data_IF_111833667971
#
_entry.id   IF_111833667971
#
_cell.length_a   1.000
_cell.length_b   1.000
_cell.length_c   1.000
_cell.angle_alpha   90.00
_cell.angle_beta   90.00
_cell.angle_gamma   90.00
#
_symmetry.space_group_name_H-M   'P 1'
#
loop_
_entity.id
_entity.type
_entity.pdbx_description
1 polymer ?
#
# COMPACT_ATOMS: atom_id res chain seq x y z
N UNK A 1 -14.72 -2.47 17.38
CA UNK A 1 -15.29 -1.06 17.05
C UNK A 1 -15.11 -1.47 15.73
N UNK A 2 -15.58 -1.92 14.47
CA UNK A 2 -15.35 -2.46 13.41
C UNK A 2 -15.79 -0.61 12.44
N UNK A 3 -14.78 0.09 12.01
CA UNK A 3 -14.45 1.10 11.20
C UNK A 3 -14.77 0.72 9.67
N UNK A 4 -15.87 0.73 9.40
CA UNK A 4 -16.96 0.55 8.68
C UNK A 4 -17.18 1.62 7.21
N UNK A 5 -16.37 3.08 7.80
CA UNK A 5 -16.67 3.75 7.00
C UNK A 5 -15.72 4.42 5.94
N UNK A 6 -14.98 3.23 5.98
CA UNK A 6 -14.02 3.39 4.86
C UNK A 6 -14.40 2.64 3.37
N UNK A 7 -15.21 1.55 3.52
CA UNK A 7 -15.94 0.95 2.69
C UNK A 7 -16.52 2.09 2.01
N UNK A 8 -17.41 2.45 2.49
CA UNK A 8 -18.17 3.86 2.53
C UNK A 8 -17.54 4.66 1.23
N UNK A 9 -16.07 5.92 1.93
CA UNK A 9 -15.33 6.26 1.19
C UNK A 9 -15.29 5.68 0.41
N UNK A 10 -14.24 4.41 -0.12
CA UNK A 10 -13.83 4.14 -1.59
C UNK A 10 -14.94 3.92 -2.55
N UNK A 11 -16.59 3.37 -1.74
CA UNK A 11 -17.20 3.16 -2.57
C UNK A 11 -17.88 4.64 -3.37
N UNK A 12 -17.85 5.61 -2.72
CA UNK A 12 -17.96 7.11 -2.80
C UNK A 12 -17.13 7.41 -3.98
N UNK A 13 -15.89 7.56 -3.86
CA UNK A 13 -14.56 7.77 -4.65
C UNK A 13 -14.61 6.83 -6.23
N UNK A 14 -15.57 6.09 -5.98
CA UNK A 14 -15.74 5.17 -7.35
C UNK A 14 -16.72 5.01 -7.84
N UNK A 15 -17.81 5.33 -7.11
CA UNK A 15 -19.09 5.47 -7.53
C UNK A 15 -19.41 6.78 -8.37
N UNK A 16 -18.29 7.86 -8.29
CA UNK A 16 -18.76 9.21 -9.09
C UNK A 16 -18.44 8.95 -10.27
N UNK A 17 -18.24 7.82 -11.05
CA UNK A 17 -18.05 7.32 -11.95
C UNK A 17 -18.93 6.76 -12.87
N UNK A 18 -20.29 6.13 -12.20
CA UNK A 18 -21.49 5.50 -12.51
C UNK A 18 -22.81 5.92 -12.26
N UNK A 19 -22.95 6.55 -13.52
CA UNK A 19 -24.93 6.91 -13.70
C UNK A 19 -25.48 5.55 -12.59
N UNK A 20 -27.30 6.33 -12.39
CA UNK A 20 -28.00 5.71 -11.45
C UNK A 20 -28.30 4.67 -12.32
N UNK A 21 -28.18 3.45 -11.63
CA UNK A 21 -29.23 2.30 -11.80
C UNK A 21 -28.51 0.86 -11.76
N UNK A 22 -28.49 0.79 -10.14
CA UNK A 22 -28.99 -1.23 -10.08
C UNK A 22 -28.94 -1.47 -8.44
N UNK A 23 -29.72 -2.23 -7.68
CA UNK A 23 -30.75 -2.57 -6.81
C UNK A 23 -30.15 -3.05 -5.43
N UNK A 24 -30.25 -2.84 -4.00
CA UNK A 24 -29.69 -2.78 -3.06
C UNK A 24 -29.31 -4.50 -2.29
N UNK A 25 -29.60 -5.07 -3.59
CA UNK A 25 -29.45 -7.03 -2.94
C UNK A 25 -28.44 -7.59 -3.21
N UNK A 26 -27.98 -7.39 -4.12
CA UNK A 26 -26.02 -8.38 -4.42
C UNK A 26 -25.33 -7.53 -4.45
N UNK A 27 -24.77 -6.39 -3.92
CA UNK A 27 -23.59 -6.00 -3.17
C UNK A 27 -23.18 -6.32 -1.84
N UNK A 28 -23.74 -7.67 -1.23
CA UNK A 28 -23.07 -8.08 0.06
C UNK A 28 -22.13 -8.82 0.44
N UNK A 29 -22.26 -9.74 -1.30
CA UNK A 29 -21.57 -10.79 -1.22
C UNK A 29 -19.78 -10.77 -2.20
N UNK A 30 -19.47 -9.80 -2.41
CA UNK A 30 -18.09 -9.39 -3.43
C UNK A 30 -17.26 -8.20 -2.63
N UNK A 31 -18.16 -7.63 -1.08
CA UNK A 31 -17.36 -6.92 -0.63
C UNK A 31 -16.28 -7.87 0.27
N UNK A 32 -16.77 -8.64 0.80
CA UNK A 32 -15.96 -9.84 1.56
C UNK A 32 -14.83 -10.37 0.98
N UNK A 33 -14.98 -10.76 -0.05
CA UNK A 33 -14.28 -11.70 -1.23
C UNK A 33 -13.09 -10.70 -1.62
N UNK A 34 -13.35 -9.42 -2.06
CA UNK A 34 -12.12 -8.49 -2.40
C UNK A 34 -11.12 -7.86 -1.04
N UNK A 35 -11.54 -8.10 0.18
CA UNK A 35 -10.78 -7.80 1.90
C UNK A 35 -9.42 -8.73 1.74
N UNK A 36 -9.78 -10.32 1.16
CA UNK A 36 -8.97 -11.16 1.18
C UNK A 36 -8.17 -11.51 0.20
N UNK A 37 -8.34 -10.88 -0.74
CA UNK A 37 -7.08 -10.98 -2.13
C UNK A 37 -6.24 -9.23 -1.47
N UNK A 38 -6.04 -8.68 -0.84
CA UNK A 38 -5.62 -7.57 -0.47
C UNK A 38 -3.80 -8.02 0.03
N UNK A 39 -2.82 -7.24 -0.74
CA UNK A 39 -1.81 -8.28 -0.69
C UNK A 39 -1.00 -7.59 0.65
N UNK A 40 -0.23 -8.53 1.92
CA UNK A 40 -0.10 -8.29 3.07
C UNK A 40 0.74 -6.87 2.69
N UNK A 41 1.65 -6.19 1.76
CA UNK A 41 2.31 -4.83 1.61
C UNK A 41 1.09 -3.69 1.94
N UNK A 42 0.18 -4.14 1.13
CA UNK A 42 -1.01 -3.03 1.79
C UNK A 42 -1.57 -3.07 2.61
N UNK A 43 -1.84 -3.79 3.62
CA UNK A 43 -2.34 -3.62 5.18
C UNK A 43 -2.29 -1.99 5.74
N UNK A 44 -3.36 -1.93 6.28
CA UNK A 44 -3.70 -0.16 6.48
C UNK A 44 -2.38 0.27 8.26
N UNK A 45 -1.71 -1.10 8.61
CA UNK A 45 -1.24 -0.86 9.78
C UNK A 45 -0.04 0.23 9.53
N UNK A 46 0.18 1.61 10.31
CA UNK A 46 0.94 2.64 10.40
C UNK A 46 2.23 2.11 10.91
N UNK A 47 3.36 2.84 9.95
CA UNK A 47 4.40 2.30 10.67
C UNK A 47 5.20 3.40 11.39
N UNK A 48 5.87 2.84 12.46
CA UNK A 48 6.23 3.60 13.96
C UNK A 48 7.18 4.70 13.43
N UNK A 49 6.59 5.58 12.81
CA UNK A 49 7.70 7.19 12.86
C UNK A 49 6.14 8.38 12.54
N UNK A 50 7.61 9.53 13.04
CA UNK A 50 6.42 10.40 12.85
C UNK A 50 5.55 10.88 11.74
N UNK A 51 4.18 11.80 12.66
CA UNK A 51 3.11 12.16 12.15
C UNK A 51 2.67 12.46 10.72
N UNK A 52 3.73 13.42 9.71
CA UNK A 52 4.11 13.83 8.39
C UNK A 52 4.50 12.61 7.75
N UNK A 53 5.23 12.01 8.21
CA UNK A 53 5.38 10.20 6.99
C UNK A 53 4.57 9.52 7.87
N UNK A 54 3.72 9.19 8.26
CA UNK A 54 2.88 8.37 8.59
C UNK A 54 1.36 9.42 7.26
N UNK A 55 1.19 10.48 7.65
CA UNK A 55 -0.19 10.60 6.52
C UNK A 55 0.90 10.76 5.12
N UNK A 56 1.77 10.71 4.77
CA UNK A 56 2.12 10.22 3.60
C UNK A 56 1.98 9.06 2.72
N UNK A 57 2.74 8.43 4.51
CA UNK A 57 2.20 6.43 4.03
C UNK A 57 1.25 6.58 3.65
N UNK A 58 -0.12 7.01 4.65
CA UNK A 58 -1.76 6.50 3.70
C UNK A 58 -1.76 7.32 2.90
N UNK A 59 -1.55 8.33 2.30
CA UNK A 59 -2.45 8.82 1.46
C UNK A 59 -1.36 7.57 0.15
N UNK A 60 -0.43 7.24 -0.32
CA UNK A 60 0.33 6.35 -1.21
C UNK A 60 -0.46 5.16 -0.62
N UNK A 61 -0.45 4.37 0.34
CA UNK A 61 -1.39 3.61 0.30
C UNK A 61 -2.60 3.00 0.02
N UNK A 62 -3.38 4.38 0.81
CA UNK A 62 -4.66 4.76 0.06
C UNK A 62 -4.78 4.43 -1.72
N UNK A 63 -3.87 5.43 -2.46
CA UNK A 63 -3.94 5.43 -3.74
C UNK A 63 -3.85 3.94 -4.42
N UNK A 64 -2.50 3.46 -3.73
CA UNK A 64 -2.77 1.53 -4.30
C UNK A 64 -3.49 0.45 -4.22
N UNK A 65 -3.94 1.21 -2.79
CA UNK A 65 -5.41 0.00 -2.31
C UNK A 65 -6.54 0.25 -3.65
N UNK A 66 -6.50 2.26 -3.50
CA UNK A 66 -7.75 2.22 -4.66
C UNK A 66 -7.20 1.34 -6.13
N UNK A 67 -6.52 1.92 -6.64
CA UNK A 67 -5.85 0.62 -7.85
C UNK A 67 -5.84 -0.53 -7.60
N UNK A 68 -5.38 -1.34 -6.85
CA UNK A 68 -5.15 -2.83 -6.53
C UNK A 68 -6.91 -2.85 -7.23
N UNK A 69 -8.26 -2.62 -6.10
CA UNK A 69 -9.28 -3.06 -6.40
C UNK A 69 -10.30 -2.75 -8.10
N UNK A 70 -9.23 -1.58 -7.88
CA UNK A 70 -9.74 -0.98 -9.83
C UNK A 70 -9.31 -2.07 -10.84
N UNK A 71 -7.99 -2.88 -10.29
CA UNK A 71 -7.82 -3.34 -11.47
C UNK A 71 -8.43 -5.10 -11.25
N UNK A 72 -9.27 -5.13 -10.24
CA UNK A 72 -9.59 -6.60 -9.41
C UNK A 72 -8.07 -7.27 -9.15
N UNK A 73 -7.16 -6.92 -8.85
CA UNK A 73 -6.23 -7.61 -8.28
C UNK A 73 -5.55 -8.17 -10.08
N UNK A 74 -6.06 -8.20 -11.20
CA UNK A 74 -5.77 -8.55 -12.60
C UNK A 74 -3.94 -7.78 -13.09
N UNK A 75 -3.78 -6.70 -12.50
CA UNK A 75 -2.60 -5.83 -12.26
C UNK A 75 -1.34 -6.56 -11.60
N UNK A 76 -0.52 -6.86 -11.68
CA UNK A 76 1.01 -7.46 -11.02
C UNK A 76 0.80 -5.69 -9.94
N UNK A 77 1.27 -5.98 -9.14
CA UNK A 77 1.57 -5.29 -8.27
C UNK A 77 2.65 -4.37 -7.87
N UNK A 78 3.98 -4.57 -8.68
CA UNK A 78 4.94 -4.14 -8.67
C UNK A 78 4.54 -3.07 -9.91
N UNK A 79 4.14 -3.44 -10.92
CA UNK A 79 3.18 -2.23 -12.20
C UNK A 79 2.45 -1.51 -11.33
N UNK A 80 1.34 -1.49 -10.39
CA UNK A 80 1.00 -0.72 -9.78
C UNK A 80 1.99 0.31 -8.69
N UNK A 81 2.90 -0.35 -7.82
CA UNK A 81 3.59 0.32 -7.62
C UNK A 81 4.71 1.86 -8.60
N UNK A 82 5.06 0.69 -9.48
CA UNK A 82 5.90 2.14 -10.05
C UNK A 82 4.88 3.11 -11.18
N UNK A 83 3.38 2.35 -11.02
CA UNK A 83 2.62 3.66 -11.93
C UNK A 83 2.62 5.27 -10.70
N UNK A 84 2.22 4.67 -9.27
CA UNK A 84 2.04 5.49 -8.62
C UNK A 84 3.28 6.56 -8.32
N UNK A 85 4.39 5.49 -8.47
CA UNK A 85 5.76 6.34 -7.78
C UNK A 85 6.22 7.16 -9.00
N UNK A 86 5.87 7.09 -10.39
CA UNK A 86 6.47 7.54 -11.74
C UNK A 86 5.32 8.77 -11.73
N UNK A 87 3.86 8.89 -11.22
CA UNK A 87 2.60 9.77 -10.94
C UNK A 87 3.31 10.90 -9.95
N UNK A 88 3.95 10.56 -8.74
CA UNK A 88 4.34 11.24 -7.85
C UNK A 88 5.47 11.83 -8.67
N UNK A 89 6.32 11.37 -9.25
CA UNK A 89 7.35 12.21 -10.02
C UNK A 89 7.54 13.20 -10.77
N UNK A 90 6.20 12.47 -11.90
CA UNK A 90 5.90 13.34 -12.79
C UNK A 90 5.55 15.18 -11.88
N UNK A 91 4.60 14.39 -11.03
CA UNK A 91 3.80 15.70 -10.11
C UNK A 91 5.29 17.06 -9.85
N UNK A 92 6.24 15.97 -9.44
CA UNK A 92 7.60 16.51 -8.56
C UNK A 92 8.00 17.64 -9.77
N UNK A 93 8.12 17.49 -11.18
CA UNK A 93 8.93 17.84 -11.92
C UNK A 93 7.53 19.11 -12.40
N UNK A 94 6.31 18.96 -11.98
CA UNK A 94 5.23 20.15 -12.54
C UNK A 94 5.44 21.19 -11.49
N UNK A 95 6.05 20.82 -9.96
CA UNK A 95 6.05 21.22 -8.69
C UNK A 95 6.39 22.64 -8.76
N UNK A 96 7.28 22.84 -9.87
CA UNK A 96 7.44 24.67 -10.23
C UNK A 96 6.57 25.47 -10.41
N UNK A 97 5.34 24.64 -10.22
CA UNK A 97 3.94 25.00 -11.14
C UNK A 97 3.35 25.09 -9.72
N UNK A 98 2.72 26.82 -9.63
CA UNK A 98 2.36 27.58 -8.17
C UNK A 98 0.48 26.82 -8.03
N UNK A 99 -0.01 25.52 -8.36
CA UNK A 99 -1.08 25.10 -8.26
C UNK A 99 -1.18 24.01 -6.84
N UNK A 100 0.05 23.57 -6.05
CA UNK A 100 -0.61 22.45 -4.74
C UNK A 100 -0.46 23.18 -3.45
N UNK A 101 -2.16 23.61 -3.27
CA UNK A 101 -2.31 24.47 -2.11
C UNK A 101 -3.02 23.68 -1.21
N UNK A 102 -3.30 22.34 -1.86
CA UNK A 102 -4.19 21.33 -0.81
C UNK A 102 -3.05 20.12 -0.40
N UNK A 103 -1.68 20.44 -0.72
CA UNK A 103 -1.00 19.06 -0.13
C UNK A 103 0.75 19.85 0.06
N UNK A 104 0.71 19.85 2.12
CA UNK A 104 2.13 20.08 2.15
C UNK A 104 3.47 19.76 1.91
N UNK A 105 4.27 20.66 1.67
CA UNK A 105 5.73 19.82 0.64
C UNK A 105 6.29 18.83 1.37
N UNK A 106 5.97 19.10 2.63
CA UNK A 106 7.01 18.02 3.58
C UNK A 106 6.26 16.14 3.52
N UNK A 107 4.89 16.25 3.81
CA UNK A 107 4.02 15.22 2.96
C UNK A 107 4.16 14.73 2.04
N UNK A 108 4.34 15.63 0.77
CA UNK A 108 5.03 15.16 -0.55
C UNK A 108 6.10 14.70 -0.86
N UNK A 109 6.81 15.21 0.11
CA UNK A 109 8.21 14.52 -0.10
C UNK A 109 8.68 13.25 0.52
N UNK A 110 7.50 13.31 1.67
CA UNK A 110 7.38 11.51 2.01
C UNK A 110 7.01 10.50 0.74
N UNK A 111 5.53 11.15 1.06
CA UNK A 111 5.04 10.65 0.02
C UNK A 111 5.84 9.75 -1.45
N UNK A 112 6.72 10.29 -2.20
CA UNK A 112 7.68 9.95 -3.07
C UNK A 112 8.89 8.82 -2.44
N UNK A 113 9.07 9.10 -1.69
CA UNK A 113 9.62 8.02 -0.76
C UNK A 113 9.14 6.83 0.08
N UNK A 114 8.07 6.58 0.16
CA UNK A 114 6.87 5.66 0.42
C UNK A 114 6.80 5.10 -0.71
N UNK A 115 6.40 5.69 -1.83
CA UNK A 115 6.47 4.98 -3.28
C UNK A 115 7.18 4.29 -3.74
N UNK A 116 8.86 5.21 -3.74
CA UNK A 116 9.61 4.41 -3.70
C UNK A 116 9.78 2.91 -3.06
N UNK A 117 9.69 2.96 -1.87
CA UNK A 117 9.67 1.79 -0.45
C UNK A 117 8.70 0.62 -1.19
N UNK A 118 7.42 0.88 -1.63
CA UNK A 118 6.77 -0.05 -2.17
C UNK A 118 7.35 -0.67 -3.32
N UNK A 119 8.00 0.11 -4.64
CA UNK A 119 8.21 -0.28 -5.50
C UNK A 119 9.24 -1.03 -5.22
N UNK A 120 10.05 -1.21 -3.92
CA UNK A 120 11.09 -1.83 -3.56
C UNK A 120 10.40 -3.29 -2.97
N UNK A 121 9.84 -3.06 -2.41
CA UNK A 121 9.32 -3.84 -1.86
C UNK A 121 8.18 -4.77 -2.04
N UNK A 122 7.67 -4.51 -3.69
CA UNK A 122 6.75 -5.40 -4.39
C UNK A 122 7.49 -6.13 -5.32
N UNK A 123 9.17 -6.35 -5.33
CA UNK A 123 9.41 -6.45 -6.12
C UNK A 123 10.52 -8.22 -5.60
N UNK A 124 9.89 -8.01 -4.32
CA UNK A 124 10.77 -8.69 -3.17
C UNK A 124 10.01 -10.22 -3.83
N UNK A 125 10.95 -11.75 -4.04
CA UNK A 125 10.48 -12.88 -4.41
C UNK A 125 9.72 -13.21 -3.36
N UNK A 126 8.41 -14.20 -3.24
CA UNK A 126 7.44 -14.30 -2.45
C UNK A 126 8.10 -15.61 -1.75
N UNK A 127 8.86 -16.30 -2.24
CA UNK A 127 9.25 -17.10 -1.72
C UNK A 127 10.85 -17.25 -1.59
N UNK A 128 10.99 -17.21 -0.67
CA UNK A 128 12.67 -16.82 0.36
C UNK A 128 13.42 -18.25 0.01
N UNK A 129 14.33 -18.60 -0.37
CA UNK A 129 15.18 -19.78 -0.01
C UNK A 129 15.55 -19.63 1.24
N UNK A 130 16.16 -20.78 2.22
CA UNK A 130 16.53 -20.59 3.64
C UNK A 130 17.70 -20.07 3.70
N UNK A 131 18.67 -19.88 2.80
CA UNK A 131 19.98 -18.46 2.88
C UNK A 131 19.34 -17.21 2.09
N UNK A 132 17.96 -16.65 1.76
CA UNK A 132 17.73 -15.84 1.51
C UNK A 132 16.98 -15.34 3.08
N UNK A 133 15.97 -15.91 3.78
CA UNK A 133 15.65 -15.53 4.83
C UNK A 133 17.05 -15.11 6.08
N UNK A 134 18.47 -15.77 5.67
CA UNK A 134 19.66 -15.71 6.71
C UNK A 134 20.07 -14.23 6.02
N UNK A 135 19.74 -13.38 5.06
CA UNK A 135 20.22 -12.51 4.55
C UNK A 135 19.19 -11.21 4.68
N UNK A 136 17.79 -11.75 5.05
CA UNK A 136 17.06 -10.43 5.39
C UNK A 136 17.09 -10.46 6.94
N UNK A 137 17.72 -11.11 7.55
CA UNK A 137 17.66 -10.60 8.64
C UNK A 137 18.98 -9.34 8.76
N UNK A 138 19.54 -9.30 7.69
CA UNK A 138 21.06 -8.02 7.69
C UNK A 138 20.53 -7.41 6.93
N UNK A 139 19.45 -7.06 6.51
CA UNK A 139 19.05 -5.66 6.39
C UNK A 139 18.12 -4.73 7.03
N UNK A 140 18.47 -3.06 6.96
CA UNK A 140 18.44 -2.14 8.08
C UNK A 140 16.52 -2.64 8.41
N UNK A 141 15.67 -2.72 9.31
CA UNK A 141 14.63 -3.03 9.53
C UNK A 141 13.77 -1.61 9.41
N UNK A 142 14.37 -0.46 9.47
CA UNK A 142 13.81 0.62 8.88
C UNK A 142 14.05 1.24 7.40
N UNK A 143 13.05 1.21 6.59
CA UNK A 143 13.46 1.64 5.38
C UNK A 143 14.20 2.66 5.15
N UNK A 144 15.47 2.70 4.47
CA UNK A 144 16.52 3.59 4.22
C UNK A 144 16.04 4.87 3.27
N UNK A 145 15.00 4.22 1.90
CA UNK A 145 14.15 5.78 1.41
C UNK A 145 13.92 6.90 2.37
N UNK A 146 13.48 6.56 3.56
CA UNK A 146 12.85 7.71 4.43
C UNK A 146 13.92 8.29 5.11
N UNK A 147 15.20 8.20 5.45
CA UNK A 147 16.42 8.60 5.78
C UNK A 147 16.33 9.24 7.45
N UNK A 148 15.66 8.18 7.90
CA UNK A 148 15.14 7.98 9.38
C UNK A 148 16.23 7.31 9.90
N UNK A 149 17.17 8.48 11.09
CA UNK A 149 18.73 7.39 12.08
C UNK A 149 18.02 6.87 12.90
N UNK A 150 17.71 5.52 13.34
CA UNK A 150 16.88 5.16 15.01
C UNK A 150 17.81 4.57 15.61
N UNK A 151 18.20 5.27 16.79
CA UNK A 151 19.21 5.02 18.14
C UNK A 151 18.68 4.18 19.09
N UNK A 152 17.11 4.48 19.03
CA UNK A 152 15.97 3.43 20.14
C UNK A 152 16.00 2.28 19.65
N UNK A 153 16.44 0.95 20.41
CA UNK A 153 16.16 -0.42 20.38
C UNK A 153 14.62 -0.46 20.33
N UNK A 154 13.89 0.19 21.19
CA UNK A 154 11.95 0.04 20.93
C UNK A 154 11.70 0.25 19.55
N UNK A 155 12.08 1.28 19.07
CA UNK A 155 11.41 1.69 17.87
C UNK A 155 11.98 0.84 17.08
N UNK A 156 13.21 -0.09 16.61
CA UNK A 156 13.45 -0.65 15.96
C UNK A 156 12.47 -2.44 15.89
N UNK A 157 12.60 -2.68 17.56
CA UNK A 157 11.47 -3.68 17.41
C UNK A 157 10.23 -3.51 16.80
N UNK A 158 9.57 -2.29 16.97
CA UNK A 158 8.57 -1.48 16.30
C UNK A 158 8.23 -2.06 14.76
N UNK A 159 9.70 -1.41 13.93
CA UNK A 159 9.67 -1.50 12.90
C UNK A 159 9.86 -3.13 12.09
N UNK A 160 10.52 -3.74 13.09
CA UNK A 160 10.51 -5.09 12.65
C UNK A 160 9.05 -5.54 12.63
N UNK A 161 8.35 -5.71 13.36
CA UNK A 161 6.87 -6.01 13.87
C UNK A 161 6.05 -5.76 12.63
N UNK A 162 6.70 -4.54 12.80
CA UNK A 162 5.55 -3.43 11.35
C UNK A 162 5.64 -4.51 9.60
N UNK A 163 7.58 -4.17 9.34
CA UNK A 163 7.66 -4.93 8.21
C UNK A 163 7.59 -6.51 8.30
N UNK A 164 7.50 -7.51 9.07
CA UNK A 164 7.00 -8.82 9.53
C UNK A 164 5.93 -8.50 9.06
N UNK A 165 5.11 -7.59 9.30
CA UNK A 165 3.31 -8.43 9.21
C UNK A 165 2.96 -7.56 7.43
N UNK A 166 3.93 -6.89 7.31
CA UNK A 166 4.13 -6.19 5.47
C UNK A 166 4.34 -7.37 4.28
N UNK A 167 5.34 -8.19 5.08
CA UNK A 167 5.88 -9.37 4.24
C UNK A 167 5.33 -10.42 4.99
N UNK A 168 4.40 -10.71 5.21
CA UNK A 168 3.13 -11.76 5.64
C UNK A 168 3.21 -12.46 4.37
N UNK A 169 3.53 -13.40 3.69
CA UNK A 169 2.83 -14.43 2.80
C UNK A 169 1.18 -14.03 3.05
N UNK A 170 0.51 -13.76 1.82
CA UNK A 170 -1.23 -13.66 1.51
C UNK A 170 -1.73 -15.64 1.74
N UNK A 171 -1.88 -15.79 3.18
CA UNK A 171 -2.55 -17.13 2.98
C UNK A 171 -3.30 -17.50 2.64
N UNK A 172 -3.54 -17.63 0.89
CA UNK A 172 -4.50 -17.96 -0.21
C UNK A 172 -3.63 -19.10 -0.74
N UNK A 173 -3.82 -19.82 -1.26
CA UNK A 173 -3.70 -21.13 -2.18
C UNK A 173 -4.19 -20.66 -3.28
N UNK A 174 -3.46 -20.51 -4.74
CA UNK A 174 -4.73 -20.67 -5.79
C UNK A 174 -5.91 -21.32 -5.55
N UNK A 175 -6.76 -20.74 -6.15
CA UNK A 175 -8.13 -21.53 -6.27
C UNK A 175 -8.00 -22.05 -7.76
N UNK A 176 -7.43 -23.17 -7.33
CA UNK A 176 -7.51 -24.05 -8.62
C UNK A 176 -8.79 -24.51 -8.89
N UNK A 177 -9.38 -23.49 -10.08
CA UNK A 177 -10.80 -24.06 -10.62
C UNK A 177 -10.79 -25.08 -11.08
N UNK A 178 -11.55 -26.29 -10.59
CA UNK A 178 -11.80 -27.48 -11.11
C UNK A 178 -12.40 -27.16 -12.08
N UNK A 179 -11.04 -27.70 -13.14
CA UNK A 179 -11.64 -27.93 -14.61
C UNK A 179 -12.13 -29.32 -14.51
N UNK A 180 -13.59 -29.13 -15.25
CA UNK A 180 -15.16 -29.82 -15.58
C UNK A 180 -14.04 -30.50 -16.77
#
# INVERSE_FOLDING_TARGET
>A
MENTGWLDYINDRLTGLRGPTASPAEERNHSDELTDQVPSLLNQELPPCGPIPQVAYENVNTELCSLWFQYEGKKPLDEICRAVHQDLLNEKLAYDAPKMRWRRTEVFHYEIRWASYFVRESQRPELLTESELLEQHKESFIPTELGFTCGSKHLLELWEEWHRKKRAISTQPPSIASLG
#
